data_IF_574433347718
#
_entry.id   IF_574433347718
#
_cell.length_a   1.000
_cell.length_b   1.000
_cell.length_c   1.000
_cell.angle_alpha   90.00
_cell.angle_beta   90.00
_cell.angle_gamma   90.00
#
_symmetry.space_group_name_H-M   'P 1'
#
loop_
_entity.id
_entity.type
_entity.pdbx_description
1 polymer ?
#
# COMPACT_ATOMS: atom_id res chain seq x y z
N UNK A 1 -45.20 21.17 37.40
CA UNK A 1 -44.55 20.06 37.45
C UNK A 1 -44.23 19.11 36.41
N UNK A 2 -45.45 18.98 35.73
CA UNK A 2 -45.37 18.18 34.53
C UNK A 2 -44.18 18.78 32.85
N UNK A 3 -44.23 20.03 33.05
CA UNK A 3 -43.45 20.71 31.70
C UNK A 3 -42.36 19.88 32.03
N UNK A 4 -41.77 20.08 32.80
CA UNK A 4 -39.91 20.18 33.33
C UNK A 4 -40.30 18.64 32.57
N UNK A 5 -40.70 17.57 33.30
CA UNK A 5 -40.71 15.88 32.59
C UNK A 5 -41.17 15.91 31.20
N UNK A 6 -41.84 16.72 30.77
CA UNK A 6 -41.95 16.31 28.91
C UNK A 6 -40.54 16.91 28.46
N UNK A 7 -40.00 18.09 28.36
CA UNK A 7 -38.32 18.89 28.31
C UNK A 7 -37.32 17.49 28.29
N UNK A 8 -37.03 16.81 30.05
CA UNK A 8 -36.32 15.88 29.88
C UNK A 8 -36.68 14.53 29.43
N UNK A 9 -38.06 13.95 28.52
CA UNK A 9 -38.70 13.18 27.91
C UNK A 9 -38.12 13.49 26.80
N UNK A 10 -38.58 14.85 25.89
CA UNK A 10 -37.86 15.16 24.69
C UNK A 10 -36.19 15.20 24.30
N UNK A 11 -35.39 15.52 25.41
CA UNK A 11 -34.42 15.81 25.33
C UNK A 11 -33.62 14.35 25.19
N UNK A 12 -34.24 13.16 25.77
CA UNK A 12 -33.81 11.74 25.61
C UNK A 12 -34.42 11.23 24.62
N UNK A 13 -35.58 11.58 23.80
CA UNK A 13 -35.60 11.54 22.87
C UNK A 13 -34.66 11.84 21.30
N UNK A 14 -34.35 13.15 21.77
CA UNK A 14 -33.14 13.50 20.62
C UNK A 14 -32.07 13.11 20.36
N UNK A 15 -31.52 12.19 21.82
CA UNK A 15 -30.37 11.15 22.02
C UNK A 15 -30.39 10.37 21.57
N UNK A 16 -31.33 9.99 20.96
CA UNK A 16 -31.59 8.19 20.16
C UNK A 16 -31.84 8.72 18.70
N UNK A 17 -31.36 9.70 18.04
CA UNK A 17 -31.24 10.05 16.64
C UNK A 17 -29.32 9.86 16.61
N UNK A 18 -29.04 8.93 17.25
CA UNK A 18 -27.63 8.21 16.89
C UNK A 18 -27.62 8.23 15.01
N UNK A 19 -26.24 9.30 14.73
CA UNK A 19 -25.99 8.99 13.51
C UNK A 19 -25.68 7.56 13.18
N UNK A 20 -26.60 6.88 12.41
CA UNK A 20 -26.52 5.62 11.60
C UNK A 20 -24.92 5.85 10.88
N UNK A 21 -24.04 5.62 11.57
CA UNK A 21 -22.50 5.18 10.31
C UNK A 21 -22.96 4.42 9.49
N UNK A 22 -23.30 4.62 8.06
CA UNK A 22 -23.12 3.95 7.21
C UNK A 22 -21.97 3.16 6.66
N UNK A 23 -21.62 2.12 7.22
CA UNK A 23 -20.31 1.35 6.99
C UNK A 23 -21.22 1.00 5.76
N UNK A 24 -20.51 1.74 5.12
CA UNK A 24 -20.76 2.07 3.38
C UNK A 24 -19.53 0.58 3.13
N UNK A 25 -19.57 -0.42 3.50
CA UNK A 25 -19.29 -1.48 3.20
C UNK A 25 -20.01 -1.54 1.46
N UNK A 26 -19.43 -1.04 0.51
CA UNK A 26 -19.54 -1.24 -0.99
C UNK A 26 -19.97 -2.66 -1.56
N UNK A 27 -20.74 -3.48 -0.84
CA UNK A 27 -21.38 -4.57 -1.45
C UNK A 27 -22.08 -4.18 -2.61
N UNK A 28 -21.39 -3.13 -3.30
CA UNK A 28 -21.83 -2.80 -4.70
C UNK A 28 -21.29 -4.51 -5.81
N UNK A 29 -22.37 -4.64 -6.39
CA UNK A 29 -22.11 -5.91 -7.55
C UNK A 29 -21.20 -5.50 -8.41
N UNK A 30 -19.76 -5.79 -7.96
CA UNK A 30 -18.47 -5.57 -9.09
C UNK A 30 -19.01 -5.85 -10.48
N UNK A 31 -19.41 -5.43 -11.59
CA UNK A 31 -18.95 -5.64 -12.52
C UNK A 31 -17.95 -6.49 -13.05
N UNK A 32 -17.92 -7.70 -13.20
CA UNK A 32 -16.51 -8.61 -13.16
C UNK A 32 -16.92 -9.18 -15.00
N UNK A 33 -17.68 -7.97 -15.66
CA UNK A 33 -16.97 -8.18 -17.35
C UNK A 33 -16.15 -6.95 -17.76
N UNK A 34 -14.78 -6.21 -17.08
CA UNK A 34 -14.11 -5.47 -17.60
C UNK A 34 -13.39 -5.85 -18.15
N UNK A 35 -12.67 -5.18 -19.42
CA UNK A 35 -11.96 -5.68 -19.83
C UNK A 35 -10.43 -5.43 -19.10
N UNK A 36 -9.09 -5.60 -19.76
CA UNK A 36 -8.33 -5.11 -19.09
C UNK A 36 -7.53 -3.94 -18.53
N UNK A 37 -7.93 -3.19 -20.02
CA UNK A 37 -7.74 -1.78 -20.51
C UNK A 37 -9.05 -0.92 -19.64
N UNK A 38 -9.79 -1.13 -19.20
CA UNK A 38 -11.32 -0.87 -18.85
C UNK A 38 -10.49 -0.79 -16.96
N UNK A 39 -10.26 -1.72 -16.59
CA UNK A 39 -10.08 -2.34 -15.03
C UNK A 39 -8.35 -1.22 -14.81
N UNK A 40 -7.50 -1.08 -15.89
CA UNK A 40 -6.90 -0.37 -15.60
C UNK A 40 -6.96 1.21 -15.38
N UNK A 41 -7.66 1.93 -16.20
CA UNK A 41 -8.40 2.83 -16.90
C UNK A 41 -8.65 3.33 -14.82
N UNK A 42 -10.02 2.15 -14.76
CA UNK A 42 -10.96 2.68 -13.08
C UNK A 42 -9.61 2.80 -12.29
N UNK A 43 -8.81 1.86 -11.94
CA UNK A 43 -7.43 1.91 -11.09
C UNK A 43 -7.19 2.89 -11.06
N UNK A 44 -6.67 3.45 -12.11
CA UNK A 44 -5.96 5.05 -12.20
C UNK A 44 -6.47 5.77 -12.06
N UNK A 45 -7.93 6.18 -11.78
CA UNK A 45 -8.36 7.22 -11.04
C UNK A 45 -8.81 7.25 -9.81
N UNK A 46 -8.27 6.07 -8.81
CA UNK A 46 -8.19 5.56 -7.73
C UNK A 46 -7.03 5.95 -7.29
N UNK A 47 -5.79 5.93 -7.83
CA UNK A 47 -4.66 6.12 -7.44
C UNK A 47 -3.95 7.69 -6.86
N UNK A 48 -4.05 8.00 -5.49
CA UNK A 48 -4.26 9.29 -4.75
C UNK A 48 -2.72 10.16 -5.50
N UNK A 49 -3.41 11.71 -5.56
CA UNK A 49 -2.75 12.28 -6.21
C UNK A 49 -1.61 13.32 -4.82
N UNK A 50 -0.69 13.12 -4.54
CA UNK A 50 0.13 13.54 -3.91
C UNK A 50 1.85 13.97 -4.09
N UNK A 51 2.21 15.16 -3.58
CA UNK A 51 3.75 15.64 -3.63
C UNK A 51 4.71 14.85 -2.27
N UNK A 52 3.99 14.96 -1.81
CA UNK A 52 4.71 14.65 -0.52
C UNK A 52 3.65 13.45 0.99
N UNK A 53 4.29 12.74 0.97
CA UNK A 53 3.96 11.78 2.17
C UNK A 53 4.40 11.52 3.61
N UNK A 54 4.13 11.58 4.84
CA UNK A 54 4.58 11.56 5.80
C UNK A 54 3.64 10.28 6.67
N UNK A 55 4.38 9.20 7.20
CA UNK A 55 3.38 8.32 7.53
C UNK A 55 4.39 7.66 8.63
N UNK A 56 4.10 6.63 9.65
CA UNK A 56 4.33 5.86 10.71
C UNK A 56 3.76 4.07 10.19
N UNK A 57 4.69 3.36 9.36
CA UNK A 57 4.41 2.37 8.99
C UNK A 57 5.18 1.30 9.86
N UNK A 58 3.90 0.26 10.12
CA UNK A 58 4.52 -1.20 10.88
C UNK A 58 4.54 -2.03 10.03
N UNK A 59 5.90 -2.69 10.18
CA UNK A 59 6.12 -3.85 9.93
C UNK A 59 6.16 -5.11 10.54
N UNK A 60 5.41 -6.07 9.53
CA UNK A 60 5.50 -7.55 10.29
C UNK A 60 6.57 -8.32 9.46
N UNK A 61 7.18 -8.82 9.71
CA UNK A 61 8.18 -9.90 9.25
C UNK A 61 8.22 -10.97 9.72
N UNK A 62 8.06 -12.20 9.25
CA UNK A 62 7.87 -13.46 9.54
C UNK A 62 8.81 -14.63 8.54
N UNK A 63 9.35 -15.11 9.54
CA UNK A 63 10.92 -16.22 8.83
C UNK A 63 10.89 -17.18 9.65
N UNK A 64 10.09 -18.48 8.90
CA UNK A 64 9.46 -20.09 9.56
C UNK A 64 8.52 -19.76 10.55
N UNK A 65 9.02 -20.00 12.08
CA UNK A 65 7.89 -19.89 12.92
C UNK A 65 7.97 -18.51 13.86
N UNK A 66 9.26 -17.74 13.57
CA UNK A 66 9.71 -16.27 13.95
C UNK A 66 8.76 -15.04 13.53
N UNK A 67 8.22 -14.37 14.32
CA UNK A 67 7.62 -13.19 13.91
C UNK A 67 8.22 -11.80 14.75
N UNK A 68 8.76 -11.28 13.94
CA UNK A 68 9.30 -9.58 14.24
C UNK A 68 8.67 -8.50 13.94
N UNK A 69 8.12 -7.78 14.45
CA UNK A 69 6.82 -6.77 14.41
C UNK A 69 8.55 -5.26 14.59
N UNK A 70 8.08 -4.38 14.07
CA UNK A 70 8.60 -2.84 13.54
C UNK A 70 8.16 -1.95 13.11
N UNK A 71 8.35 -0.42 14.09
CA UNK A 71 7.27 0.80 13.57
C UNK A 71 8.66 1.51 12.93
N UNK A 72 8.68 2.17 11.53
CA UNK A 72 9.48 3.15 10.93
C UNK A 72 8.74 4.20 10.79
N UNK A 73 9.56 5.47 11.02
CA UNK A 73 8.68 6.79 10.16
C UNK A 73 9.38 6.92 8.83
N UNK A 74 8.32 7.10 8.27
CA UNK A 74 8.38 6.94 6.84
C UNK A 74 7.78 8.34 5.78
N UNK A 75 8.82 8.65 4.97
CA UNK A 75 8.63 9.88 4.22
C UNK A 75 9.10 9.82 2.52
N UNK A 76 8.53 10.36 1.96
CA UNK A 76 8.29 10.37 0.41
C UNK A 76 8.07 11.88 -0.19
N UNK A 77 9.27 12.11 -0.77
CA UNK A 77 8.70 13.17 -2.03
C UNK A 77 8.79 12.14 -3.40
N UNK A 78 7.17 12.51 -3.71
CA UNK A 78 6.98 11.19 -5.17
C UNK A 78 7.69 11.35 -6.14
N UNK A 79 8.27 10.66 -6.58
CA UNK A 79 9.30 10.27 -8.23
C UNK A 79 10.78 11.26 -7.99
N UNK A 80 11.21 11.26 -6.31
CA UNK A 80 12.35 11.66 -5.93
C UNK A 80 12.98 10.91 -5.45
N UNK A 81 12.49 10.74 -3.93
CA UNK A 81 13.36 10.19 -2.77
C UNK A 81 12.27 9.28 -1.72
N UNK A 82 12.45 8.42 -1.09
CA UNK A 82 11.91 7.44 -0.21
C UNK A 82 13.02 7.62 0.77
N UNK A 83 12.27 8.13 2.05
CA UNK A 83 13.28 8.30 3.61
C UNK A 83 12.50 6.92 5.11
N UNK A 84 13.45 6.41 5.16
CA UNK A 84 13.08 5.75 6.31
C UNK A 84 14.24 5.75 7.81
N UNK A 85 13.03 5.89 8.97
CA UNK A 85 13.96 5.84 10.22
C UNK A 85 13.00 5.15 11.21
N UNK A 86 13.95 4.20 11.79
CA UNK A 86 13.66 3.34 13.12
C UNK A 86 14.50 4.36 14.40
N UNK A 87 13.80 4.98 15.26
CA UNK A 87 14.59 5.92 16.44
C UNK A 87 15.74 6.06 16.28
N UNK A 88 15.68 6.48 15.28
CA UNK A 88 17.34 7.35 14.34
C UNK A 88 18.39 6.44 14.35
N UNK A 89 18.12 4.93 14.72
CA UNK A 89 19.50 4.36 14.81
C UNK A 89 19.24 3.24 13.65
N UNK A 90 18.57 3.17 12.68
CA UNK A 90 18.44 2.57 11.48
C UNK A 90 17.59 3.63 10.81
N UNK A 91 18.46 3.85 9.30
CA UNK A 91 17.97 4.80 8.52
C UNK A 91 18.13 4.08 7.32
N UNK A 92 17.29 4.42 5.97
CA UNK A 92 17.15 4.30 4.62
C UNK A 92 16.84 5.18 3.95
N UNK A 93 17.52 5.65 3.04
CA UNK A 93 17.42 6.51 1.42
C UNK A 93 17.88 5.95 0.40
N UNK A 94 16.26 6.39 -0.38
CA UNK A 94 16.43 5.61 -1.58
C UNK A 94 16.21 6.83 -2.81
N UNK A 95 16.51 7.04 -3.69
CA UNK A 95 16.90 7.96 -4.68
C UNK A 95 16.72 6.94 -6.12
N UNK A 96 16.11 7.65 -7.10
CA UNK A 96 16.01 7.07 -8.24
C UNK A 96 17.79 6.45 -8.78
N UNK A 97 18.79 6.76 -8.33
CA UNK A 97 20.07 6.48 -8.93
C UNK A 97 20.68 5.14 -7.45
N UNK A 98 19.69 5.69 -6.48
CA UNK A 98 20.94 4.95 -5.51
C UNK A 98 20.41 4.44 -4.26
N UNK A 99 20.52 3.33 -3.55
CA UNK A 99 20.19 2.94 -1.89
C UNK A 99 21.01 3.06 -1.17
N UNK A 100 20.67 3.67 -0.05
CA UNK A 100 21.50 3.58 0.97
C UNK A 100 20.65 3.15 2.34
N UNK A 101 21.47 2.39 3.11
CA UNK A 101 21.05 2.40 4.21
C UNK A 101 22.01 2.13 5.20
N UNK A 102 21.90 2.54 7.08
CA UNK A 102 22.63 2.97 7.48
C UNK A 102 22.07 1.99 9.56
N UNK A 103 22.26 1.08 10.08
CA UNK A 103 22.03 0.59 10.97
C UNK A 103 23.22 0.23 12.14
N UNK A 104 22.94 1.68 13.03
CA UNK A 104 24.00 2.13 14.39
C UNK A 104 24.37 0.70 15.21
N UNK A 105 22.87 -0.24 15.53
CA UNK A 105 22.66 -1.37 16.31
C UNK A 105 24.25 -1.89 16.11
N UNK A 106 24.16 -2.56 14.27
CA UNK A 106 25.23 -3.73 14.23
C UNK A 106 26.77 -3.12 13.34
N UNK A 107 26.21 -1.96 13.54
CA UNK A 107 27.63 -1.17 12.87
C UNK A 107 27.58 -1.59 11.16
N UNK A 108 26.36 -1.26 10.76
CA UNK A 108 26.48 -1.67 9.18
C UNK A 108 25.88 -0.78 8.62
N UNK A 109 26.17 -0.53 7.18
CA UNK A 109 25.67 0.02 6.37
C UNK A 109 25.65 -0.49 4.86
N UNK A 110 25.52 0.20 4.31
CA UNK A 110 25.15 -0.40 2.65
C UNK A 110 25.27 0.95 1.82
N UNK A 111 25.61 1.69 0.24
CA UNK A 111 25.39 2.62 -0.60
C UNK A 111 25.93 2.10 -1.69
N UNK A 112 24.69 1.88 -2.63
CA UNK A 112 25.10 1.11 -3.98
C UNK A 112 23.76 1.39 -4.81
N UNK A 113 23.94 0.92 -5.51
CA UNK A 113 22.41 0.68 -6.67
C UNK A 113 21.78 0.00 -6.43
N UNK A 114 20.44 -0.63 -7.37
CA UNK A 114 19.55 -1.46 -7.13
C UNK A 114 20.02 -2.89 -6.70
N UNK A 115 21.17 -3.38 -7.78
CA UNK A 115 21.23 -4.70 -7.52
C UNK A 115 20.93 -5.52 -6.49
N UNK A 116 21.74 -4.68 -4.95
CA UNK A 116 21.74 -5.57 -4.05
C UNK A 116 19.92 -5.53 -3.60
N UNK A 117 19.46 -4.77 -4.14
CA UNK A 117 17.55 -4.95 -3.54
C UNK A 117 17.27 -5.67 -4.54
N UNK A 118 17.82 -5.95 -5.72
CA UNK A 118 17.14 -7.19 -7.02
C UNK A 118 17.85 -8.37 -6.50
N UNK A 119 18.68 -8.97 -6.22
CA UNK A 119 19.20 -9.99 -5.71
C UNK A 119 18.33 -10.60 -4.39
N UNK A 120 17.91 -9.50 -3.51
CA UNK A 120 17.63 -9.82 -2.32
C UNK A 120 15.96 -10.16 -2.23
N UNK A 121 15.15 -9.49 -3.44
CA UNK A 121 13.71 -9.82 -3.31
C UNK A 121 13.67 -10.74 -5.08
N UNK A 122 14.68 -11.26 -5.57
CA UNK A 122 14.82 -12.24 -6.94
C UNK A 122 14.01 -11.25 -8.02
N UNK A 123 13.67 -10.12 -8.12
CA UNK A 123 13.30 -9.31 -9.78
C UNK A 123 14.18 -7.89 -9.82
N UNK A 124 14.15 -7.81 -11.18
CA UNK A 124 14.45 -6.92 -11.40
C UNK A 124 13.93 -5.21 -10.59
N UNK A 125 14.38 -4.33 -9.69
CA UNK A 125 14.26 -3.44 -9.37
C UNK A 125 14.71 -2.09 -9.71
N UNK A 126 13.65 -1.02 -9.51
CA UNK A 126 14.31 0.40 -9.93
C UNK A 126 13.66 1.24 -8.84
N UNK A 127 13.49 2.28 -8.90
CA UNK A 127 13.08 3.48 -8.07
C UNK A 127 11.80 3.17 -7.92
N UNK A 128 11.29 3.26 -8.86
CA UNK A 128 9.15 3.15 -9.36
C UNK A 128 9.11 2.26 -8.66
N UNK A 129 9.41 0.90 -9.41
CA UNK A 129 9.31 -0.60 -8.42
C UNK A 129 8.97 -0.25 -7.44
N UNK A 130 10.08 0.06 -6.64
CA UNK A 130 10.14 0.57 -5.08
C UNK A 130 9.13 1.07 -4.88
N UNK A 131 9.07 3.09 -4.86
CA UNK A 131 7.92 3.45 -4.86
C UNK A 131 6.57 2.85 -5.14
N UNK A 132 6.08 2.20 -5.56
CA UNK A 132 4.92 1.29 -6.57
C UNK A 132 4.74 0.41 -5.24
N UNK A 133 5.44 -0.46 -4.80
CA UNK A 133 5.58 -1.02 -3.32
C UNK A 133 5.18 -1.01 -2.69
N UNK A 134 5.65 0.35 -1.85
CA UNK A 134 5.72 0.49 -0.90
C UNK A 134 4.33 1.98 -1.24
N UNK A 135 3.66 2.25 -2.03
CA UNK A 135 2.39 2.35 -2.23
C UNK A 135 1.51 1.85 -1.97
N UNK A 136 1.47 0.26 -2.48
CA UNK A 136 0.75 -0.49 -2.06
C UNK A 136 -0.14 -0.46 -4.24
N UNK A 137 0.94 0.22 -4.97
CA UNK A 137 0.81 0.45 -6.67
C UNK A 137 1.01 -0.44 -7.55
N UNK A 138 0.78 -1.36 -8.45
CA UNK A 138 1.72 -1.68 -9.42
C UNK A 138 2.69 -2.08 -9.55
N UNK A 139 3.75 -2.95 -9.24
CA UNK A 139 4.85 -3.48 -9.41
C UNK A 139 5.40 -3.17 -11.34
N UNK A 140 4.21 -3.82 -11.88
CA UNK A 140 4.47 -3.84 -13.34
C UNK A 140 3.64 -2.37 -13.82
N UNK A 141 4.48 -1.62 -15.14
CA UNK A 141 3.75 -0.83 -15.82
C UNK A 141 2.25 -1.40 -16.61
N UNK A 142 1.05 -0.93 -15.78
CA UNK A 142 -0.11 -1.44 -16.21
C UNK A 142 -0.48 -0.93 -17.78
N UNK A 143 0.29 -0.09 -18.11
CA UNK A 143 -0.18 1.02 -19.92
C UNK A 143 0.74 0.06 -21.00
N UNK A 144 2.09 -0.75 -20.42
CA UNK A 144 3.01 -1.35 -21.05
C UNK A 144 3.23 -2.55 -20.93
N UNK A 145 2.87 -3.41 -20.03
CA UNK A 145 3.10 -4.57 -19.70
C UNK A 145 1.67 -5.22 -20.03
N UNK A 146 1.76 -6.41 -20.47
CA UNK A 146 0.69 -7.80 -21.04
C UNK A 146 0.31 -8.35 -19.85
N UNK A 147 -0.95 -8.24 -19.88
CA UNK A 147 -1.83 -9.18 -19.17
C UNK A 147 -2.73 -10.36 -19.13
N UNK A 148 -3.26 -11.05 -18.51
CA UNK A 148 -4.13 -12.18 -18.47
C UNK A 148 -5.18 -11.49 -17.38
N UNK A 149 -5.83 -11.62 -17.50
CA UNK A 149 -7.73 -11.17 -16.42
C UNK A 149 -7.89 -12.62 -16.22
N UNK A 150 -8.28 -12.93 -14.61
CA UNK A 150 -9.13 -14.11 -13.91
C UNK A 150 -9.88 -13.44 -12.96
N UNK A 151 -10.91 -14.05 -12.78
CA UNK A 151 -11.69 -13.24 -11.53
C UNK A 151 -11.71 -14.41 -10.43
N UNK A 152 -11.00 -14.03 -9.23
CA UNK A 152 -11.10 -15.08 -8.25
C UNK A 152 -11.99 -14.33 -6.65
N UNK A 153 -12.61 -15.05 -6.27
CA UNK A 153 -13.43 -14.67 -4.68
C UNK A 153 -14.34 -13.24 -5.29
N UNK A 154 -14.34 -12.96 -6.26
CA UNK A 154 -15.23 -11.60 -6.69
C UNK A 154 -14.42 -10.30 -6.90
N UNK A 155 -13.08 -10.82 -7.28
CA UNK A 155 -11.82 -9.78 -7.31
C UNK A 155 -11.51 -10.06 -8.72
N UNK A 156 -10.81 -8.97 -9.17
CA UNK A 156 -10.09 -9.12 -10.39
C UNK A 156 -8.51 -9.35 -9.84
N UNK A 157 -8.20 -10.55 -10.80
CA UNK A 157 -6.79 -10.74 -10.88
C UNK A 157 -5.99 -10.57 -12.30
N UNK A 158 -4.82 -9.67 -12.50
CA UNK A 158 -3.88 -9.35 -13.20
C UNK A 158 -2.56 -10.27 -13.18
N UNK A 159 -2.61 -11.10 -14.38
CA UNK A 159 -1.34 -12.04 -14.18
C UNK A 159 -0.33 -11.30 -15.31
N UNK A 160 0.86 -11.18 -15.07
CA UNK A 160 1.47 -10.16 -15.97
C UNK A 160 2.02 -11.77 -16.77
N UNK A 161 2.55 -11.71 -18.03
CA UNK A 161 2.37 -12.55 -18.95
C UNK A 161 4.26 -12.69 -18.66
N UNK A 162 4.72 -11.78 -18.53
CA UNK A 162 6.41 -11.52 -17.98
C UNK A 162 6.44 -11.81 -16.85
N UNK A 163 6.67 -13.21 -16.21
CA UNK A 163 7.10 -13.08 -14.67
C UNK A 163 8.45 -13.47 -14.30
N UNK A 164 8.68 -12.86 -13.11
CA UNK A 164 10.04 -13.13 -12.43
C UNK A 164 9.96 -15.19 -12.42
N UNK A 165 11.71 -15.58 -12.70
CA UNK A 165 11.48 -16.76 -12.72
C UNK A 165 11.53 -17.72 -11.20
N UNK A 166 12.11 -16.97 -10.25
CA UNK A 166 11.87 -17.05 -8.65
C UNK A 166 10.61 -17.27 -8.00
N UNK A 167 9.80 -16.68 -8.64
CA UNK A 167 8.07 -16.42 -8.15
C UNK A 167 6.73 -15.92 -9.05
N UNK A 168 5.73 -16.31 -8.61
CA UNK A 168 4.21 -15.81 -9.57
C UNK A 168 4.31 -14.50 -9.00
N UNK A 169 3.49 -13.83 -10.01
CA UNK A 169 3.25 -12.61 -9.39
C UNK A 169 1.59 -12.37 -9.71
N UNK A 170 0.76 -12.17 -8.72
CA UNK A 170 -0.29 -11.71 -9.16
C UNK A 170 -0.98 -10.34 -8.67
N UNK A 171 -1.65 -9.24 -9.50
CA UNK A 171 -2.45 -7.96 -9.24
C UNK A 171 -3.60 -8.41 -8.54
N UNK A 172 -4.12 -7.82 -7.46
CA UNK A 172 -5.63 -7.75 -6.76
C UNK A 172 -6.29 -6.70 -6.85
N UNK A 173 -7.25 -6.27 -7.81
CA UNK A 173 -7.52 -5.42 -7.74
C UNK A 173 -9.20 -5.01 -7.53
N UNK A 174 -9.09 -4.14 -6.36
CA UNK A 174 -10.55 -4.08 -5.94
C UNK A 174 -11.82 -2.77 -6.34
#
# INVERSE_FOLDING_TARGET
MHIKRLIYLFFFFVLLLGCKSKNTLTTGNKNLNLSVKQLIKENAKKTPKFKTLTARVKIDYTEGSSSKSTTVSFRMEKDKTIWMSKLGFVKVLITPERVSFYNKLDNTYFDGDYAYLSDLLGTALDFNKVQNLLLGEALYDLDKDKFEIFTQENEYVLKPKAQPDAFELFLLLN
#
